data_IF_899486057471
#
_entry.id   IF_899486057471
#
_cell.length_a   1.000
_cell.length_b   1.000
_cell.length_c   1.000
_cell.angle_alpha   90.00
_cell.angle_beta   90.00
_cell.angle_gamma   90.00
#
_symmetry.space_group_name_H-M   'P 1'
#
loop_
_entity.id
_entity.type
_entity.pdbx_description
1 polymer ?
#
# COMPACT_ATOMS: atom_id res chain seq x y z
N UNK A 1 -15.86 -10.98 2.44
CA UNK A 1 -14.62 -10.06 2.07
C UNK A 1 -13.81 -9.26 3.39
N UNK A 2 -12.72 -9.89 3.07
CA UNK A 2 -11.39 -9.51 3.99
C UNK A 2 -10.35 -8.99 3.50
N UNK A 3 -10.46 -7.21 3.54
CA UNK A 3 -9.46 -6.76 2.78
C UNK A 3 -8.14 -7.09 3.74
N UNK A 4 -7.10 -6.73 2.88
CA UNK A 4 -5.60 -6.66 3.52
C UNK A 4 -4.97 -5.35 3.00
N UNK A 5 -4.37 -5.10 3.45
CA UNK A 5 -3.66 -3.38 3.87
C UNK A 5 -2.31 -4.17 3.31
N UNK A 6 -1.20 -4.18 2.44
CA UNK A 6 -0.29 -4.01 2.24
C UNK A 6 0.53 -2.77 2.57
N UNK A 7 1.83 -3.02 3.45
CA UNK A 7 2.84 -2.27 3.49
C UNK A 7 4.05 -2.46 2.20
N UNK A 8 4.31 -1.48 1.90
CA UNK A 8 5.00 -1.56 0.45
C UNK A 8 6.33 -1.08 1.09
N UNK A 9 7.68 -1.14 0.59
CA UNK A 9 9.16 -0.78 1.06
C UNK A 9 9.35 -1.31 2.42
N UNK A 10 9.00 -2.19 2.93
CA UNK A 10 9.53 -2.99 4.27
C UNK A 10 10.78 -3.09 4.31
N UNK A 11 10.94 -2.40 5.24
CA UNK A 11 12.82 -2.86 6.24
C UNK A 11 12.42 -4.23 6.87
N UNK A 12 13.41 -5.41 7.18
CA UNK A 12 13.20 -6.39 8.32
C UNK A 12 13.65 -5.75 9.47
N UNK A 13 13.88 -5.42 9.39
CA UNK A 13 14.47 -4.87 11.50
C UNK A 13 12.82 -4.17 12.14
N UNK A 14 12.02 -3.18 10.59
CA UNK A 14 10.67 -3.13 11.57
C UNK A 14 9.97 -4.71 11.58
N UNK A 15 9.57 -4.99 10.65
CA UNK A 15 9.02 -6.42 10.92
C UNK A 15 9.20 -7.09 11.81
N UNK A 16 11.01 -7.57 12.03
CA UNK A 16 11.34 -8.42 13.55
C UNK A 16 10.46 -7.81 14.40
N UNK A 17 11.09 -6.60 14.52
CA UNK A 17 10.60 -5.55 16.24
C UNK A 17 9.19 -5.94 16.47
N UNK A 18 8.33 -5.27 14.91
CA UNK A 18 6.68 -5.51 15.43
C UNK A 18 5.96 -6.73 15.68
N UNK A 19 6.95 -7.52 15.06
CA UNK A 19 6.51 -8.85 15.38
C UNK A 19 7.07 -9.55 16.54
N UNK A 20 8.03 -9.21 17.39
CA UNK A 20 8.18 -9.40 18.94
C UNK A 20 7.10 -8.86 19.78
N UNK A 21 6.77 -7.78 19.49
CA UNK A 21 5.86 -6.76 20.02
C UNK A 21 3.90 -7.45 20.16
N UNK A 22 3.75 -8.20 18.91
CA UNK A 22 2.42 -8.12 17.79
C UNK A 22 3.11 -9.47 17.60
N UNK A 23 2.77 -10.91 17.81
CA UNK A 23 3.12 -11.98 17.22
C UNK A 23 2.23 -12.77 16.36
N UNK A 24 0.59 -12.17 16.62
CA UNK A 24 -0.33 -12.82 16.06
C UNK A 24 -0.87 -11.34 14.74
N UNK A 25 -0.32 -10.58 14.73
CA UNK A 25 -0.50 -9.58 14.05
C UNK A 25 -0.70 -9.35 12.42
N UNK A 26 -1.74 -9.34 11.88
CA UNK A 26 -1.48 -9.55 10.13
C UNK A 26 -0.94 -8.68 9.32
N UNK A 27 0.36 -9.07 9.12
CA UNK A 27 1.47 -8.50 8.70
C UNK A 27 1.62 -8.64 7.14
N UNK A 28 0.93 -7.65 5.83
CA UNK A 28 0.81 -8.13 4.65
C UNK A 28 2.05 -7.15 4.10
N UNK A 29 2.43 -7.32 3.24
CA UNK A 29 3.86 -6.98 2.41
C UNK A 29 3.94 -6.52 1.12
N UNK A 30 4.01 -5.62 0.38
CA UNK A 30 4.48 -5.34 -0.88
C UNK A 30 5.61 -5.07 -1.12
N UNK A 31 6.55 -5.45 -1.72
CA UNK A 31 8.07 -5.55 -2.17
C UNK A 31 8.00 -5.12 -4.08
N UNK A 32 8.63 -4.30 -4.31
CA UNK A 32 8.78 -3.30 -5.41
C UNK A 32 10.29 -3.98 -5.99
N UNK A 33 10.31 -4.76 -7.28
CA UNK A 33 11.27 -4.82 -8.13
C UNK A 33 12.19 -3.55 -8.04
N UNK A 34 11.65 -2.57 -8.19
CA UNK A 34 12.09 -0.83 -8.31
C UNK A 34 12.93 -0.93 -7.50
N UNK A 35 13.19 -1.69 -6.42
CA UNK A 35 13.48 -0.87 -4.99
C UNK A 35 14.49 -2.06 -4.44
N UNK A 36 14.85 -3.31 -5.08
CA UNK A 36 15.28 -4.46 -4.80
C UNK A 36 16.33 -3.83 -3.67
N UNK A 37 16.55 -4.67 -1.97
CA UNK A 37 17.64 -4.58 -1.55
C UNK A 37 18.29 -5.88 -0.64
N UNK A 38 18.91 -5.99 0.12
CA UNK A 38 19.56 -7.03 0.96
C UNK A 38 18.08 -7.91 1.33
N UNK A 39 17.70 -6.51 1.97
CA UNK A 39 16.44 -6.93 3.30
C UNK A 39 15.23 -8.15 2.05
N UNK A 40 15.34 -7.74 1.20
CA UNK A 40 14.14 -8.40 0.35
C UNK A 40 14.43 -10.07 0.28
N UNK A 41 15.74 -10.56 0.00
CA UNK A 41 16.39 -11.79 0.13
C UNK A 41 15.50 -12.68 1.32
N UNK A 42 16.19 -11.98 2.39
CA UNK A 42 15.65 -11.68 4.23
C UNK A 42 14.65 -12.24 4.17
N UNK A 43 13.69 -11.48 3.89
CA UNK A 43 11.82 -11.65 3.85
C UNK A 43 11.24 -12.32 3.53
N UNK A 44 11.92 -12.78 1.86
CA UNK A 44 11.23 -13.49 0.47
C UNK A 44 11.53 -15.22 1.42
N UNK A 45 12.34 -15.42 1.76
CA UNK A 45 13.87 -16.88 1.79
C UNK A 45 13.59 -17.64 3.22
N UNK A 46 14.22 -16.12 3.90
CA UNK A 46 14.39 -16.63 5.32
C UNK A 46 13.62 -16.23 6.25
N UNK A 47 12.69 -16.16 5.90
CA UNK A 47 11.81 -15.06 7.46
C UNK A 47 10.40 -14.81 6.77
N UNK A 48 10.35 -15.54 5.66
CA UNK A 48 8.79 -15.63 5.00
C UNK A 48 7.54 -15.92 5.99
N UNK A 49 7.41 -16.43 6.94
CA UNK A 49 7.18 -17.16 8.15
C UNK A 49 6.44 -15.76 8.84
N UNK A 50 7.25 -14.89 8.92
CA UNK A 50 6.90 -13.76 9.64
C UNK A 50 5.75 -12.47 8.99
N UNK A 51 5.39 -13.46 7.70
CA UNK A 51 4.76 -12.21 6.62
C UNK A 51 3.41 -12.89 6.26
N UNK A 52 2.60 -12.72 6.29
CA UNK A 52 0.62 -13.14 6.35
C UNK A 52 0.91 -13.14 4.49
N UNK A 53 0.71 -12.16 3.98
CA UNK A 53 0.57 -11.62 2.54
C UNK A 53 1.87 -11.48 2.09
N UNK A 54 2.47 -12.10 1.08
CA UNK A 54 3.43 -11.23 0.22
C UNK A 54 3.01 -10.84 -1.42
N UNK A 55 3.24 -9.62 -1.68
CA UNK A 55 3.16 -9.71 -2.86
C UNK A 55 4.03 -8.57 -4.05
N UNK A 56 4.14 -8.52 -4.93
CA UNK A 56 5.12 -7.96 -5.94
C UNK A 56 4.84 -6.75 -6.71
N UNK A 57 5.59 -5.91 -6.70
CA UNK A 57 5.24 -4.61 -7.73
C UNK A 57 5.96 -4.67 -8.42
N UNK A 58 6.19 -4.15 -9.75
CA UNK A 58 7.15 -4.12 -11.06
C UNK A 58 8.38 -2.77 -10.56
N UNK A 59 7.62 -1.86 -9.87
CA UNK A 59 8.40 -0.80 -9.56
C UNK A 59 8.93 0.11 -10.61
N UNK A 60 7.72 0.13 -11.70
CA UNK A 60 7.53 0.46 -13.13
C UNK A 60 7.37 2.55 -12.71
N UNK A 61 6.24 2.58 -11.25
CA UNK A 61 6.27 4.01 -10.67
C UNK A 61 7.68 4.61 -10.48
N UNK A 62 8.44 3.95 -10.00
CA UNK A 62 9.95 4.66 -9.35
C UNK A 62 10.56 4.92 -10.40
N UNK A 63 10.75 3.93 -11.52
CA UNK A 63 11.51 4.83 -12.99
C UNK A 63 11.51 6.11 -13.17
N UNK A 64 9.65 6.03 -13.05
CA UNK A 64 9.17 7.76 -13.92
C UNK A 64 9.09 8.67 -13.24
N UNK A 65 9.37 8.62 -11.96
CA UNK A 65 9.44 9.99 -11.13
C UNK A 65 10.54 10.09 -10.16
N UNK A 66 11.75 9.13 -10.41
CA UNK A 66 13.01 9.52 -9.75
C UNK A 66 14.10 10.03 -10.88
N UNK A 67 13.94 11.25 -11.23
CA UNK A 67 15.01 11.87 -11.58
C UNK A 67 16.34 11.69 -10.97
N UNK A 68 17.11 11.30 -11.36
CA UNK A 68 18.64 11.37 -11.26
C UNK A 68 18.94 10.07 -9.95
N UNK A 69 17.89 8.85 -10.20
CA UNK A 69 19.21 7.63 -9.12
C UNK A 69 19.99 7.03 -10.25
N UNK A 70 21.13 6.53 -10.06
CA UNK A 70 22.15 5.67 -9.90
C UNK A 70 21.51 4.87 -9.90
N UNK A 71 20.51 4.50 -10.22
CA UNK A 71 20.05 2.73 -10.49
C UNK A 71 19.78 2.41 -11.15
N UNK A 72 20.19 0.82 -10.91
CA UNK A 72 20.26 -0.13 -11.83
C UNK A 72 18.75 -0.15 -13.17
N UNK A 73 18.89 0.10 -14.43
CA UNK A 73 17.73 0.21 -15.25
C UNK A 73 16.98 -1.21 -15.33
N UNK A 74 15.84 -0.79 -14.78
CA UNK A 74 15.11 -1.90 -14.44
C UNK A 74 13.84 -2.48 -16.10
N UNK A 75 14.13 -3.26 -16.03
CA UNK A 75 13.44 -3.95 -17.52
C UNK A 75 12.25 -5.11 -17.51
N UNK A 76 11.67 -5.29 -18.27
CA UNK A 76 10.99 -6.21 -18.45
C UNK A 76 11.69 -7.83 -18.46
N UNK A 77 12.72 -7.85 -18.76
CA UNK A 77 13.63 -9.02 -19.02
C UNK A 77 14.41 -9.53 -17.61
N UNK A 78 14.37 -8.39 -17.06
CA UNK A 78 15.36 -8.39 -15.78
C UNK A 78 14.52 -8.70 -14.45
N UNK A 79 12.56 -8.00 -14.87
CA UNK A 79 11.68 -8.86 -14.02
C UNK A 79 11.18 -9.78 -14.07
N UNK A 80 11.04 -10.91 -14.86
CA UNK A 80 10.69 -12.10 -16.00
C UNK A 80 11.79 -12.73 -14.54
N UNK A 81 13.15 -12.88 -14.97
CA UNK A 81 14.09 -13.72 -14.21
C UNK A 81 13.80 -13.34 -12.41
N UNK A 82 13.92 -12.34 -12.12
CA UNK A 82 13.52 -11.88 -10.67
C UNK A 82 12.06 -12.85 -10.01
N UNK A 83 11.17 -12.85 -10.89
CA UNK A 83 9.73 -13.93 -10.63
C UNK A 83 10.27 -14.84 -11.36
N UNK A 84 11.06 -15.64 -11.93
CA UNK A 84 11.12 -16.92 -11.88
C UNK A 84 11.83 -17.68 -10.90
N UNK A 85 12.90 -16.60 -10.25
CA UNK A 85 13.75 -17.30 -9.15
C UNK A 85 13.35 -17.19 -7.66
N UNK A 86 12.21 -16.18 -7.65
CA UNK A 86 11.27 -16.05 -6.09
C UNK A 86 9.63 -16.71 -6.63
N UNK A 87 9.85 -17.90 -7.93
CA UNK A 87 8.57 -18.30 -7.94
C UNK A 87 7.92 -18.75 -6.95
N UNK A 88 6.54 -18.50 -6.79
CA UNK A 88 5.80 -19.68 -5.82
C UNK A 88 5.91 -18.69 -4.04
N UNK A 89 6.55 -17.47 -4.31
CA UNK A 89 6.80 -16.92 -2.97
C UNK A 89 5.53 -15.65 -2.60
N UNK A 90 5.63 -15.22 -3.43
CA UNK A 90 4.48 -14.15 -3.57
C UNK A 90 2.66 -14.63 -4.31
N UNK A 91 2.25 -14.01 -3.48
CA UNK A 91 0.55 -14.43 -3.65
C UNK A 91 -0.07 -14.08 -4.80
N UNK A 92 0.39 -12.91 -5.43
CA UNK A 92 -0.05 -12.46 -6.20
C UNK A 92 1.13 -11.34 -7.19
N UNK A 93 1.26 -11.35 -8.36
CA UNK A 93 2.54 -9.98 -8.87
C UNK A 93 1.59 -9.26 -9.89
N UNK A 94 1.92 -7.77 -9.84
CA UNK A 94 1.69 -6.93 -10.25
C UNK A 94 2.25 -6.95 -11.42
N UNK A 95 1.72 -6.91 -12.74
CA UNK A 95 1.92 -6.75 -14.54
C UNK A 95 3.55 -5.62 -14.17
N UNK A 96 4.15 -5.07 -15.77
CA UNK A 96 5.08 -4.23 -15.75
C UNK A 96 4.62 -3.32 -16.57
N UNK A 97 3.88 -1.95 -15.96
CA UNK A 97 3.25 -1.27 -15.95
C UNK A 97 4.26 0.13 -16.23
N UNK A 98 4.97 -0.11 -17.33
CA UNK A 98 5.72 1.34 -17.43
C UNK A 98 5.11 2.63 -17.87
N UNK A 99 3.75 2.41 -19.05
CA UNK A 99 3.98 3.90 -18.96
C UNK A 99 1.88 4.29 -18.73
N UNK A 100 2.05 4.89 -17.76
CA UNK A 100 0.96 5.25 -17.08
C UNK A 100 0.13 6.42 -17.69
N UNK A 101 0.27 6.89 -19.21
CA UNK A 101 -0.53 7.60 -19.98
C UNK A 101 -1.88 6.96 -20.64
N UNK A 102 -2.98 7.17 -20.72
CA UNK A 102 -4.11 6.96 -20.89
C UNK A 102 -4.31 6.01 -21.75
N UNK A 103 -3.28 6.55 -23.33
CA UNK A 103 -3.26 5.49 -24.43
C UNK A 103 -2.02 4.34 -24.20
N UNK A 104 -1.18 4.31 -22.93
CA UNK A 104 -0.55 3.37 -22.18
C UNK A 104 -0.75 1.80 -22.51
N UNK A 105 -2.24 2.07 -22.85
CA UNK A 105 -2.61 0.27 -22.62
C UNK A 105 -2.18 -0.58 -23.37
N UNK A 106 -1.57 -0.74 -25.02
CA UNK A 106 -0.75 -1.68 -25.86
C UNK A 106 0.17 -1.92 -25.14
N UNK A 107 0.98 -1.23 -24.44
CA UNK A 107 2.69 -0.95 -24.38
C UNK A 107 2.52 -2.15 -23.35
N UNK A 108 1.26 -1.55 -22.05
CA UNK A 108 1.67 -2.79 -20.69
C UNK A 108 0.74 -3.63 -21.08
N UNK A 109 -0.21 -3.84 -22.30
CA UNK A 109 -0.54 -5.09 -22.59
C UNK A 109 0.17 -5.96 -23.55
N UNK A 110 1.39 -5.73 -24.14
CA UNK A 110 2.23 -6.34 -24.53
C UNK A 110 3.42 -7.22 -23.73
N UNK A 111 3.94 -6.03 -23.02
CA UNK A 111 4.62 -6.59 -21.17
C UNK A 111 3.61 -7.57 -20.66
N UNK A 112 2.49 -7.38 -20.07
CA UNK A 112 1.67 -8.54 -20.06
C UNK A 112 1.95 -9.83 -20.04
N UNK A 113 1.71 -9.95 -21.48
CA UNK A 113 1.36 -11.38 -22.27
C UNK A 113 2.83 -11.67 -22.96
N UNK A 114 3.98 -10.69 -22.80
CA UNK A 114 5.52 -11.13 -22.54
C UNK A 114 5.43 -12.02 -21.23
N UNK A 115 5.20 -11.57 -20.06
CA UNK A 115 5.28 -11.92 -18.56
C UNK A 115 4.82 -13.35 -18.72
N UNK A 116 3.65 -13.40 -19.36
CA UNK A 116 2.43 -14.40 -18.88
C UNK A 116 2.95 -16.11 -20.11
N UNK A 117 3.78 -15.12 -21.18
CA UNK A 117 4.19 -16.14 -21.83
C UNK A 117 5.51 -16.84 -21.37
N UNK A 118 6.17 -15.85 -20.71
CA UNK A 118 7.38 -16.99 -19.76
C UNK A 118 6.42 -17.75 -18.81
N UNK A 119 5.29 -17.86 -18.22
CA UNK A 119 4.75 -18.83 -17.43
C UNK A 119 4.60 -18.02 -16.25
N UNK A 120 4.61 -16.75 -16.08
CA UNK A 120 4.05 -15.96 -14.56
C UNK A 120 2.78 -15.75 -14.81
N UNK A 121 1.99 -15.84 -13.81
CA UNK A 121 0.86 -15.34 -13.58
C UNK A 121 0.91 -13.79 -12.97
N UNK A 122 0.64 -12.68 -14.08
CA UNK A 122 0.59 -11.48 -13.45
C UNK A 122 -1.14 -10.75 -12.96
N UNK A 123 -1.11 -9.39 -12.10
CA UNK A 123 -2.53 -9.11 -12.26
C UNK A 123 -2.51 -8.24 -13.02
N UNK A 124 -3.05 -7.36 -13.83
CA UNK A 124 -3.35 -6.22 -14.66
C UNK A 124 -3.65 -4.87 -14.04
N UNK A 125 -3.05 -3.76 -14.51
CA UNK A 125 -3.04 -2.51 -13.42
C UNK A 125 -3.83 -1.76 -14.86
N UNK A 126 -5.57 -1.19 -14.54
CA UNK A 126 -5.98 -0.49 -15.33
C UNK A 126 -5.52 1.49 -14.71
N UNK A 127 -5.59 1.97 -16.00
CA UNK A 127 -5.11 3.15 -16.13
C UNK A 127 -6.13 3.94 -16.40
N UNK A 128 -7.12 3.48 -17.50
CA UNK A 128 -8.17 4.00 -17.95
C UNK A 128 -9.41 3.71 -17.48
N UNK A 129 -9.74 4.56 -16.00
CA UNK A 129 -11.04 3.79 -15.20
C UNK A 129 -12.33 4.13 -15.68
N UNK A 130 -12.72 4.90 -16.91
CA UNK A 130 -13.94 4.66 -17.97
C UNK A 130 -13.55 4.35 -19.11
N UNK A 131 -12.50 3.79 -19.63
CA UNK A 131 -12.74 3.94 -21.02
C UNK A 131 -12.52 4.99 -22.12
N UNK A 132 -12.19 5.86 -21.65
CA UNK A 132 -12.11 7.20 -22.35
C UNK A 132 -11.24 7.69 -23.39
N UNK A 133 -10.39 6.66 -23.75
CA UNK A 133 -9.71 5.92 -24.55
C UNK A 133 -9.48 4.41 -25.14
N UNK A 134 -9.20 3.58 -23.77
CA UNK A 134 -9.79 2.80 -24.33
C UNK A 134 -10.03 1.86 -23.25
N UNK A 135 -11.34 0.44 -23.47
CA UNK A 135 -11.33 -0.06 -22.61
C UNK A 135 -11.32 -1.45 -21.78
N UNK A 136 -9.99 -0.67 -21.35
CA UNK A 136 -8.92 -1.71 -20.54
C UNK A 136 -9.67 -2.60 -19.23
N UNK A 137 -10.44 -1.73 -18.93
CA UNK A 137 -10.98 -2.61 -17.89
C UNK A 137 -12.22 -3.74 -18.46
N UNK A 138 -12.87 -3.27 -19.52
CA UNK A 138 -13.69 -4.57 -20.04
C UNK A 138 -12.55 -5.80 -20.96
N UNK A 139 -11.36 -5.66 -21.59
CA UNK A 139 -10.41 -6.44 -21.89
C UNK A 139 -9.92 -7.47 -20.62
N UNK A 140 -9.80 -6.62 -19.45
CA UNK A 140 -9.22 -7.67 -18.59
C UNK A 140 -10.20 -8.35 -17.78
N UNK A 141 -11.86 -7.81 -17.41
CA UNK A 141 -12.76 -8.72 -16.85
C UNK A 141 -13.11 -9.96 -17.58
N UNK A 142 -12.51 -10.22 -18.83
CA UNK A 142 -12.72 -11.40 -19.93
C UNK A 142 -11.68 -12.50 -19.00
N UNK A 143 -10.55 -12.10 -18.63
CA UNK A 143 -9.72 -13.20 -18.36
C UNK A 143 -9.15 -13.07 -17.03
N UNK A 144 -9.14 -11.92 -16.31
CA UNK A 144 -8.35 -12.13 -14.56
C UNK A 144 -9.30 -12.12 -13.65
N UNK A 145 -9.02 -12.69 -12.73
CA UNK A 145 -9.75 -13.01 -11.52
C UNK A 145 -9.33 -11.86 -10.44
N UNK A 146 -8.52 -10.92 -10.46
CA UNK A 146 -7.94 -9.95 -9.88
C UNK A 146 -7.66 -8.78 -10.81
N UNK A 147 -8.01 -7.54 -10.74
CA UNK A 147 -7.66 -6.49 -11.21
C UNK A 147 -7.19 -5.50 -10.40
N UNK A 148 -6.05 -4.72 -10.40
CA UNK A 148 -5.32 -3.45 -10.22
C UNK A 148 -5.69 -2.47 -10.80
N UNK A 149 -6.23 -1.09 -9.85
CA UNK A 149 -6.68 0.08 -10.25
C UNK A 149 -5.02 0.79 -10.12
N UNK A 150 -4.82 1.62 -10.99
CA UNK A 150 -3.52 2.05 -10.90
C UNK A 150 -3.42 3.61 -11.18
N UNK A 151 -2.39 4.48 -11.46
CA UNK A 151 -2.73 5.80 -11.15
C UNK A 151 -3.50 5.86 -12.61
N UNK A 152 -4.35 7.12 -12.21
CA UNK A 152 -5.25 7.58 -13.41
C UNK A 152 -5.87 9.05 -13.00
N UNK A 153 -6.04 9.81 -14.32
CA UNK A 153 -6.45 11.67 -14.13
C UNK A 153 -7.85 11.29 -13.04
N UNK A 154 -8.29 10.43 -13.11
CA UNK A 154 -9.84 10.20 -12.59
C UNK A 154 -9.36 9.33 -11.22
N UNK A 155 -8.48 9.05 -10.57
CA UNK A 155 -8.01 8.01 -9.29
C UNK A 155 -8.81 9.08 -8.27
N UNK A 156 -8.25 10.85 -8.16
CA UNK A 156 -9.22 11.62 -7.46
C UNK A 156 -11.15 11.99 -7.28
N UNK A 157 -11.47 10.84 -8.54
CA UNK A 157 -12.59 11.49 -8.80
C UNK A 157 -13.75 10.39 -8.06
N UNK A 158 -14.01 10.42 -6.53
CA UNK A 158 -14.60 9.48 -5.85
C UNK A 158 -16.03 8.62 -6.47
N UNK A 159 -16.61 9.27 -7.71
CA UNK A 159 -18.10 8.56 -8.17
C UNK A 159 -17.02 7.63 -9.25
N UNK A 160 -16.41 7.92 -9.87
CA UNK A 160 -15.59 7.42 -11.10
C UNK A 160 -14.80 6.21 -10.39
N UNK A 161 -13.87 6.36 -9.53
CA UNK A 161 -12.95 5.44 -9.02
C UNK A 161 -14.50 4.64 -8.54
N UNK A 162 -15.77 4.62 -7.51
CA UNK A 162 -16.22 3.68 -7.08
C UNK A 162 -17.34 2.84 -7.98
N UNK A 163 -17.51 3.56 -9.14
CA UNK A 163 -18.17 2.68 -10.40
C UNK A 163 -17.28 1.61 -10.71
N UNK A 164 -16.13 2.12 -11.14
CA UNK A 164 -15.50 1.29 -11.51
C UNK A 164 -14.65 -0.15 -10.55
N UNK A 165 -15.00 0.19 -9.29
CA UNK A 165 -15.11 -0.33 -8.20
C UNK A 165 -16.23 -1.46 -8.52
N UNK A 166 -16.91 -1.22 -8.33
CA UNK A 166 -18.44 -1.81 -8.41
C UNK A 166 -18.99 -2.66 -9.64
N UNK A 167 -18.57 -1.98 -11.30
CA UNK A 167 -18.49 -2.67 -12.32
C UNK A 167 -17.78 -4.28 -11.96
N UNK A 168 -16.39 -4.08 -11.44
CA UNK A 168 -15.38 -5.18 -10.80
C UNK A 168 -16.04 -6.27 -10.04
N UNK A 169 -16.54 -5.39 -8.94
CA UNK A 169 -17.45 -6.82 -8.10
C UNK A 169 -18.67 -7.37 -8.60
N UNK A 170 -19.31 -6.64 -9.64
CA UNK A 170 -20.37 -7.22 -10.30
C UNK A 170 -20.12 -8.36 -11.26
N UNK A 171 -18.88 -8.23 -11.52
CA UNK A 171 -18.38 -9.18 -12.30
C UNK A 171 -18.03 -10.29 -11.96
N UNK A 172 -17.79 -10.50 -10.41
CA UNK A 172 -17.41 -11.02 -9.16
C UNK A 172 -15.87 -11.74 -9.21
N UNK A 173 -14.83 -10.83 -9.20
CA UNK A 173 -13.50 -10.35 -9.83
C UNK A 173 -13.35 -9.96 -8.21
N UNK A 174 -12.01 -9.84 -8.25
CA UNK A 174 -11.43 -9.20 -6.51
C UNK A 174 -10.69 -7.68 -7.36
N UNK A 175 -10.49 -6.79 -6.49
CA UNK A 175 -9.85 -5.57 -7.07
C UNK A 175 -8.74 -5.24 -6.18
N UNK A 176 -7.82 -4.59 -6.71
CA UNK A 176 -6.69 -4.21 -5.92
C UNK A 176 -6.82 -2.67 -6.29
N UNK A 177 -6.51 -1.51 -4.51
CA UNK A 177 -6.24 -0.05 -5.37
C UNK A 177 -5.04 0.23 -4.81
N UNK A 178 -3.92 0.69 -6.06
CA UNK A 178 -2.38 0.54 -5.85
C UNK A 178 -2.37 2.41 -4.97
N UNK A 179 -1.37 2.03 -3.78
CA UNK A 179 -1.47 3.56 -3.45
C UNK A 179 -2.75 4.21 -2.62
N UNK A 180 -3.65 3.45 -2.35
CA UNK A 180 -5.00 4.09 -1.53
C UNK A 180 -4.75 3.54 -0.70
N UNK A 181 -4.44 4.18 0.77
CA UNK A 181 -4.47 3.58 2.16
C UNK A 181 -5.21 4.28 3.52
N UNK A 182 -5.77 5.59 2.99
CA UNK A 182 -6.56 6.30 3.29
C UNK A 182 -8.33 5.95 4.15
N UNK A 183 -8.34 5.71 5.33
CA UNK A 183 -9.56 5.25 5.77
C UNK A 183 -11.02 5.60 5.07
N UNK A 184 -10.97 6.54 5.37
CA UNK A 184 -12.24 7.11 4.66
C UNK A 184 -12.43 6.88 3.13
N UNK A 185 -11.46 6.43 2.62
CA UNK A 185 -11.29 6.09 0.68
C UNK A 185 -11.90 4.56 1.18
N UNK A 186 -10.84 3.82 1.31
CA UNK A 186 -11.59 2.53 1.76
C UNK A 186 -12.78 1.73 2.17
N UNK A 187 -13.53 2.76 3.72
CA UNK A 187 -14.37 2.18 4.19
C UNK A 187 -15.47 1.57 3.75
N UNK A 188 -15.77 2.65 2.42
CA UNK A 188 -16.93 2.67 1.55
C UNK A 188 -16.89 1.73 0.44
N UNK A 189 -15.74 1.38 0.35
CA UNK A 189 -15.82 0.68 -1.06
C UNK A 189 -15.40 -0.72 -1.34
N UNK A 190 -15.89 -1.71 -2.18
CA UNK A 190 -15.96 -3.08 -1.36
C UNK A 190 -14.58 -3.43 -2.04
N UNK A 191 -13.79 -3.17 -1.71
CA UNK A 191 -12.40 -3.49 -2.56
C UNK A 191 -11.34 -4.91 -1.27
N UNK A 192 -11.23 -5.70 -2.23
CA UNK A 192 -10.07 -6.59 -1.66
C UNK A 192 -8.33 -6.65 -0.80
N UNK A 193 -7.86 -5.58 -1.97
CA UNK A 193 -6.60 -5.29 -1.54
C UNK A 193 -6.30 -3.97 -1.67
N UNK A 194 -5.38 -3.17 -0.90
CA UNK A 194 -4.31 -1.79 -1.21
C UNK A 194 -3.19 -1.71 -0.50
N UNK A 195 -2.62 -1.25 -0.93
CA UNK A 195 -1.43 -0.77 -0.57
C UNK A 195 -0.76 0.58 0.23
N UNK A 196 0.52 0.75 0.64
CA UNK A 196 0.73 2.03 1.23
C UNK A 196 1.97 2.01 1.43
N UNK A 197 2.64 3.29 1.09
CA UNK A 197 3.92 3.23 1.14
C UNK A 197 4.31 4.63 2.58
N UNK A 198 2.72 5.19 2.92
CA UNK A 198 2.78 6.35 3.62
C UNK A 198 3.62 6.02 5.08
N UNK A 199 3.32 4.46 5.22
CA UNK A 199 4.27 4.21 6.73
C UNK A 199 5.08 4.57 6.80
N UNK A 200 6.19 4.10 5.91
CA UNK A 200 7.43 4.41 5.89
C UNK A 200 8.10 6.34 5.14
N UNK A 201 7.10 6.03 4.31
CA UNK A 201 7.32 7.98 3.91
C UNK A 201 6.92 8.94 4.67
N UNK A 202 6.00 8.48 5.40
CA UNK A 202 5.42 9.02 6.67
C UNK A 202 6.36 9.64 7.27
N UNK A 203 7.67 8.98 8.10
CA UNK A 203 8.74 9.26 8.67
C UNK A 203 9.65 10.09 8.18
N UNK A 204 10.13 9.58 6.73
CA UNK A 204 10.82 10.80 5.67
C UNK A 204 10.33 12.08 5.96
N UNK A 205 8.81 12.67 5.58
CA UNK A 205 8.48 13.51 5.30
C UNK A 205 7.82 14.04 7.27
N UNK A 206 8.40 13.77 8.21
CA UNK A 206 8.07 14.10 9.40
C UNK A 206 6.65 13.92 9.88
N UNK A 207 6.00 12.79 9.61
CA UNK A 207 4.64 12.75 9.62
C UNK A 207 4.51 11.32 11.00
N UNK A 208 3.39 11.43 11.96
CA UNK A 208 3.04 9.93 11.82
C UNK A 208 1.16 10.10 12.17
N UNK A 209 0.95 8.80 12.25
CA UNK A 209 -0.74 8.55 11.94
C UNK A 209 -0.79 8.38 13.19
N UNK A 210 -2.45 8.88 13.48
CA UNK A 210 -2.28 8.20 15.28
C UNK A 210 -4.55 8.14 14.73
N UNK A 211 -5.22 7.00 15.16
CA UNK A 211 -6.85 7.04 15.50
C UNK A 211 -6.95 7.63 16.41
N UNK A 212 -7.88 8.77 16.35
CA UNK A 212 -8.44 9.81 17.25
C UNK A 212 -9.92 9.71 17.34
N UNK A 213 -10.80 8.46 17.22
CA UNK A 213 -11.84 8.05 16.86
C UNK A 213 -12.92 8.53 18.52
N UNK A 214 -11.82 8.59 19.55
CA UNK A 214 -12.61 9.12 20.80
C UNK A 214 -12.61 10.48 20.55
N UNK A 215 -11.92 11.25 20.15
CA UNK A 215 -12.45 12.72 20.25
C UNK A 215 -13.16 13.52 18.93
N UNK A 216 -12.83 12.51 17.98
CA UNK A 216 -13.25 12.92 16.07
C UNK A 216 -14.21 11.44 15.61
N UNK A 217 -14.84 11.31 15.66
CA UNK A 217 -15.37 10.16 15.96
C UNK A 217 -15.68 9.62 14.36
N UNK A 218 -16.23 11.19 13.24
CA UNK A 218 -16.49 10.91 11.96
C UNK A 218 -15.62 11.22 11.42
N UNK A 219 -14.26 11.49 11.35
CA UNK A 219 -12.99 11.81 10.93
C UNK A 219 -11.76 11.46 11.92
N UNK A 220 -11.85 10.08 12.38
CA UNK A 220 -10.69 9.66 13.34
C UNK A 220 -8.89 10.16 12.44
N UNK A 221 -8.88 9.87 11.26
CA UNK A 221 -7.55 10.10 10.64
C UNK A 221 -6.88 10.98 11.05
N UNK A 222 -5.78 11.18 12.46
CA UNK A 222 -5.32 12.04 12.50
C UNK A 222 -3.68 12.20 12.29
N UNK A 223 -3.39 13.09 11.01
CA UNK A 223 -1.71 13.18 10.51
C UNK A 223 -0.67 14.37 11.51
N UNK A 224 -0.32 13.96 12.16
CA UNK A 224 0.55 14.51 13.49
C UNK A 224 2.17 14.66 12.82
N UNK A 225 2.66 16.32 12.55
CA UNK A 225 4.35 16.54 12.28
C UNK A 225 4.84 16.50 13.43
N UNK A 226 6.30 15.92 13.34
CA UNK A 226 7.57 16.08 13.98
C UNK A 226 8.13 17.14 13.71
N UNK A 227 8.43 18.03 15.24
CA UNK A 227 8.97 19.75 14.79
C UNK A 227 10.76 19.40 14.38
N UNK A 228 11.19 18.50 14.25
CA UNK A 228 12.83 18.36 13.16
C UNK A 228 12.80 18.09 11.72
N UNK A 229 11.48 18.36 11.70
CA UNK A 229 11.22 18.50 10.46
C UNK A 229 10.57 19.76 9.75
N UNK A 230 11.41 20.87 8.98
CA UNK A 230 10.58 22.03 8.35
C UNK A 230 9.39 21.82 7.52
N UNK A 231 8.62 22.37 7.54
CA UNK A 231 7.41 21.71 6.74
C UNK A 231 7.93 22.61 5.47
N UNK A 232 7.67 22.34 3.92
CA UNK A 232 7.59 23.23 2.61
C UNK A 232 6.28 24.50 3.04
N UNK A 233 6.99 25.78 2.82
CA UNK A 233 5.83 26.82 2.98
C UNK A 233 4.78 27.06 3.33
N UNK A 234 3.61 25.50 3.23
CA UNK A 234 2.48 25.13 2.58
C UNK A 234 1.75 24.15 3.59
N UNK A 235 2.65 23.92 4.13
CA UNK A 235 1.63 22.88 4.70
C UNK A 235 1.46 22.94 6.70
N UNK A 236 -0.07 22.90 6.52
CA UNK A 236 -1.21 23.13 7.54
C UNK A 236 -1.23 22.03 8.45
N UNK A 237 -0.39 21.04 8.18
CA UNK A 237 -0.62 20.01 9.58
C UNK A 237 0.42 20.46 10.81
N UNK A 238 -0.73 20.04 12.32
CA UNK A 238 -0.18 20.21 13.29
C UNK A 238 0.61 19.37 13.87
N UNK A 239 2.09 20.26 14.27
CA UNK A 239 3.23 19.29 15.41
C UNK A 239 2.38 18.48 16.23
N UNK A 240 2.99 16.92 16.57
CA UNK A 240 2.87 16.63 17.96
C UNK A 240 2.87 16.94 19.20
N UNK A 241 3.07 18.12 19.47
CA UNK A 241 3.80 18.23 20.98
C UNK A 241 2.77 19.58 20.85
N UNK A 242 2.24 20.44 19.88
CA UNK A 242 1.25 21.09 19.65
C UNK A 242 -0.11 20.64 19.47
N UNK A 243 -0.39 19.28 19.50
CA UNK A 243 -1.67 18.56 19.37
C UNK A 243 -2.62 18.97 21.03
N UNK A 244 -3.88 19.18 20.92
CA UNK A 244 -4.84 19.33 21.69
C UNK A 244 -4.50 17.58 22.90
N UNK A 245 -4.69 16.81 21.87
CA UNK A 245 -4.50 15.29 22.51
C UNK A 245 -2.96 14.77 22.75
N UNK A 246 -1.99 15.82 22.79
CA UNK A 246 -0.78 14.78 22.70
C UNK A 246 -0.73 14.24 23.92
N UNK A 247 -1.00 14.31 24.88
CA UNK A 247 -0.95 13.31 26.34
C UNK A 247 -1.74 11.67 26.25
N UNK A 248 -2.77 12.38 25.58
CA UNK A 248 -3.51 11.14 24.89
C UNK A 248 -2.81 10.09 24.47
N UNK A 249 -1.99 10.93 23.10
CA UNK A 249 -1.07 10.26 22.12
C UNK A 249 -0.36 9.49 22.63
N UNK A 250 0.30 10.44 23.93
CA UNK A 250 1.97 9.80 24.23
C UNK A 250 1.06 8.64 25.53
N UNK A 251 0.87 8.38 26.01
CA UNK A 251 -0.10 7.61 26.71
C UNK A 251 -0.53 6.43 25.93
N UNK A 252 -1.18 6.48 24.78
CA UNK A 252 -1.10 5.31 23.82
C UNK A 252 -0.16 4.47 23.60
N UNK A 253 0.59 5.83 22.54
CA UNK A 253 1.94 5.14 22.33
C UNK A 253 2.80 4.02 23.59
N UNK A 254 3.01 4.83 24.63
CA UNK A 254 3.64 4.19 25.88
C UNK A 254 3.00 2.56 25.89
N UNK A 255 1.27 2.93 26.12
CA UNK A 255 1.12 1.12 26.84
C UNK A 255 0.98 0.76 25.35
N UNK A 256 0.40 0.89 24.01
CA UNK A 256 0.54 0.06 23.37
C UNK A 256 2.03 -0.56 22.29
N UNK A 257 2.79 0.33 22.63
CA UNK A 257 4.45 -0.13 21.98
C UNK A 257 5.47 0.16 22.69
N UNK A 258 5.05 0.18 23.95
CA UNK A 258 6.46 0.93 25.02
C UNK A 258 7.16 2.73 24.66
N UNK A 259 6.65 2.99 23.85
CA UNK A 259 7.33 4.22 22.51
C UNK A 259 7.09 5.30 23.61
N UNK A 260 8.20 6.15 23.96
CA UNK A 260 8.02 7.38 24.99
C UNK A 260 8.56 8.58 23.73
N UNK A 261 8.06 10.13 24.08
CA UNK A 261 8.68 11.16 23.54
C UNK A 261 10.15 11.17 23.17
N UNK A 262 11.27 10.42 23.91
CA UNK A 262 12.35 10.51 23.86
C UNK A 262 12.45 9.59 22.88
N UNK A 263 12.48 8.28 22.41
CA UNK A 263 11.98 7.42 21.29
C UNK A 263 11.61 8.06 20.16
N UNK A 264 10.83 9.34 19.97
CA UNK A 264 10.11 9.73 18.64
C UNK A 264 11.37 10.86 18.56
N UNK A 265 12.14 11.62 18.84
CA UNK A 265 13.06 12.28 19.28
C UNK A 265 14.87 11.72 19.01
N UNK A 266 15.12 10.69 19.60
CA UNK A 266 16.14 10.47 20.19
C UNK A 266 16.78 9.94 18.64
N UNK A 267 18.19 8.87 18.73
CA UNK A 267 19.14 8.72 18.04
C UNK A 267 18.28 7.71 17.19
N UNK A 268 17.15 7.22 17.72
CA UNK A 268 16.49 6.17 16.57
C UNK A 268 15.58 6.39 16.48
N UNK A 269 14.84 7.70 15.86
CA UNK A 269 13.68 8.25 15.66
C UNK A 269 12.85 7.49 14.56
N UNK A 270 13.62 7.24 13.82
CA UNK A 270 13.20 7.01 12.16
C UNK A 270 12.59 5.43 12.46
N UNK A 271 13.29 4.53 13.41
CA UNK A 271 12.63 3.39 13.38
C UNK A 271 11.67 3.54 14.15
N UNK A 272 11.32 4.25 15.20
CA UNK A 272 10.27 3.73 16.39
C UNK A 272 9.07 4.44 15.58
N UNK A 273 9.31 5.64 14.87
CA UNK A 273 8.58 6.24 14.13
C UNK A 273 7.54 5.39 12.77
N UNK A 274 8.59 4.78 12.20
CA UNK A 274 7.74 3.43 11.56
C UNK A 274 7.02 2.23 12.27
N UNK A 275 7.73 1.85 13.77
CA UNK A 275 7.23 1.10 13.99
C UNK A 275 5.51 1.93 14.64
N UNK A 276 5.41 3.22 15.03
CA UNK A 276 4.03 3.72 15.26
C UNK A 276 2.99 3.55 13.99
N UNK A 277 3.99 4.10 12.93
CA UNK A 277 3.09 4.22 11.58
C UNK A 277 2.72 2.68 11.20
N UNK A 278 3.72 1.23 11.44
CA UNK A 278 3.41 -0.19 11.01
C UNK A 278 1.99 -0.10 12.05
N UNK A 279 2.17 -0.05 13.27
CA UNK A 279 1.10 0.05 14.16
C UNK A 279 -0.40 0.04 13.76
N UNK A 280 -0.05 1.94 13.02
CA UNK A 280 -1.22 2.39 12.77
C UNK A 280 -2.06 1.57 11.83
N UNK A 281 -1.28 1.48 10.51
CA UNK A 281 -1.79 0.70 9.32
C UNK A 281 -2.26 -0.92 9.97
N UNK A 282 -1.79 -1.28 10.14
CA UNK A 282 -2.36 -2.54 10.68
C UNK A 282 -3.41 -2.74 11.23
N UNK A 283 -3.61 -1.65 12.14
CA UNK A 283 -4.78 -1.52 13.30
C UNK A 283 -6.07 -0.80 12.38
N UNK A 284 -5.70 -0.50 11.37
CA UNK A 284 -6.42 0.64 10.11
C UNK A 284 -6.83 -1.17 9.28
N UNK A 285 -6.61 -1.93 8.92
CA UNK A 285 -6.72 -2.78 8.08
C UNK A 285 -8.16 -3.56 8.58
N UNK A 286 -7.47 -3.53 10.14
CA UNK A 286 -9.07 -4.18 11.22
C UNK A 286 -10.23 -3.31 11.18
N UNK A 287 -9.72 -1.99 11.16
CA UNK A 287 -11.24 -0.83 11.43
C UNK A 287 -12.03 -0.81 9.84
N UNK A 288 -10.70 -1.41 8.56
CA UNK A 288 -11.69 -1.06 7.33
C UNK A 288 -12.78 -2.31 6.92
N UNK A 289 -11.96 -3.66 7.94
CA UNK A 289 -12.93 -5.19 7.59
C UNK A 289 -14.39 -4.88 8.68
N UNK A 290 -14.42 -4.12 9.53
CA UNK A 290 -15.14 -3.79 10.27
C UNK A 290 -16.20 -2.98 9.64
N UNK A 291 -15.56 -1.65 9.33
CA UNK A 291 -16.46 -1.45 8.40
C UNK A 291 -16.89 -1.52 7.06
N UNK A 292 -16.28 -2.59 6.08
CA UNK A 292 -17.04 -3.08 5.38
C UNK A 292 -18.26 -4.51 5.57
N UNK A 293 -18.15 -5.05 6.79
CA UNK A 293 -19.21 -5.76 7.35
C UNK A 293 -20.47 -5.07 7.64
N UNK A 294 -20.43 -4.11 8.56
CA UNK A 294 -21.14 -3.20 8.84
C UNK A 294 -21.96 -2.29 7.13
N UNK A 295 -21.11 -2.46 6.07
CA UNK A 295 -21.45 -2.00 4.90
C UNK A 295 -22.50 -3.50 4.37
N UNK A 296 -22.11 -4.37 4.26
CA UNK A 296 -22.46 -5.62 3.73
C UNK A 296 -21.55 -6.21 2.91
N UNK A 297 -20.52 -5.23 2.72
CA UNK A 297 -20.00 -5.98 1.65
C UNK A 297 -19.38 -7.62 1.74
N UNK A 298 -19.53 -8.16 2.62
CA UNK A 298 -18.80 -9.16 2.68
C UNK A 298 -19.79 -10.61 2.70
N UNK A 299 -21.05 -10.18 2.42
CA UNK A 299 -22.39 -11.15 1.56
C UNK A 299 -22.79 -10.45 0.51
N UNK A 300 -22.69 -9.09 -0.12
CA UNK A 300 -22.61 -8.83 -1.27
C UNK A 300 -21.69 -8.99 -2.55
N UNK A 301 -20.82 -9.12 -1.83
CA UNK A 301 -20.05 -9.17 -2.46
C UNK A 301 -18.32 -10.13 -1.91
N UNK A 302 -19.30 -11.90 -1.76
CA UNK A 302 -18.27 -12.32 -0.96
C UNK A 302 -16.69 -13.40 -1.52
#
# INVERSE_FOLDING_TARGET
MQIKIYLSSFSFDILAEYRKMFNDAEINILLSYGTTSGDYYSMIETNRSMINSLILDSGAFSLNNIEGSNGKPINIDGFIEYCKTFQGQFDFIFNFDEDFNLNGFEKNYKNQKKIEAAGIRVVPVVHDYIGEEVAELDEYLKSYDLISLGFSEHKNDKQKLAATVLKIKQAKKKVHLLGVSAYNRLKNLPVDYSDSSNWAQGQIFGFMYYWNAKNTPNDPELTLRFKDFEPNKSDSKKYLDGSLYFGEIMEYLKNELGITYQNLYGQNATFYRQLVNTHYFVKMQDRVREAHIANGFDTQYP
#
